data_IF_733234757425
#
_entry.id   IF_733234757425
#
_cell.length_a   1.000
_cell.length_b   1.000
_cell.length_c   1.000
_cell.angle_alpha   90.00
_cell.angle_beta   90.00
_cell.angle_gamma   90.00
#
_symmetry.space_group_name_H-M   'P 1'
#
loop_
_entity.id
_entity.type
_entity.pdbx_description
1 polymer ?
#
# COMPACT_ATOMS: atom_id res chain seq x y z
N UNK A 1 -9.46 -6.81 3.05
CA UNK A 1 -7.98 -6.44 2.89
C UNK A 1 -7.65 -4.65 3.79
N UNK A 2 -6.95 -4.73 4.58
CA UNK A 2 -6.61 -3.53 5.39
C UNK A 2 -5.22 -3.06 4.93
N UNK A 3 -5.46 -1.46 4.63
CA UNK A 3 -4.54 -0.79 3.97
C UNK A 3 -4.14 0.48 4.93
N UNK A 4 -3.21 0.16 5.06
CA UNK A 4 -2.47 1.46 6.46
C UNK A 4 -1.65 2.27 5.63
N UNK A 5 -1.88 3.77 5.72
CA UNK A 5 -1.46 4.74 4.84
C UNK A 5 -0.37 5.57 5.70
N UNK A 6 0.33 6.42 5.07
CA UNK A 6 1.53 6.69 5.85
C UNK A 6 1.17 7.53 7.03
N UNK A 7 -0.37 8.17 7.16
CA UNK A 7 -0.49 8.69 8.68
C UNK A 7 -0.70 7.96 9.47
N UNK A 8 -0.60 6.23 9.32
CA UNK A 8 -1.13 5.42 10.12
C UNK A 8 -2.87 5.10 10.39
N UNK A 9 -3.37 5.81 9.20
CA UNK A 9 -5.00 5.72 9.12
C UNK A 9 -5.13 4.17 8.49
N UNK A 10 -6.19 3.31 8.76
CA UNK A 10 -6.89 2.18 8.60
C UNK A 10 -8.05 2.04 7.90
N UNK A 11 -7.79 1.63 6.47
CA UNK A 11 -8.93 1.57 5.50
C UNK A 11 -8.58 0.53 4.96
N UNK A 12 -10.13 -0.37 5.27
CA UNK A 12 -10.42 -1.43 5.09
C UNK A 12 -11.00 -1.33 3.39
N UNK A 13 -10.54 -2.29 2.76
CA UNK A 13 -11.42 -2.83 0.89
C UNK A 13 -11.78 -4.04 0.96
N UNK A 14 -12.10 -4.50 -0.05
CA UNK A 14 -12.82 -5.87 -0.81
C UNK A 14 -11.28 -6.86 -0.85
N UNK A 15 -11.68 -7.58 -0.32
CA UNK A 15 -10.69 -9.14 -0.93
C UNK A 15 -10.22 -9.34 -2.58
N UNK A 16 -11.26 -8.96 -2.97
CA UNK A 16 -11.05 -9.00 -4.64
C UNK A 16 -9.27 -8.48 -4.78
N UNK A 17 -8.86 -9.16 -6.18
CA UNK A 17 -7.58 -9.14 -6.29
C UNK A 17 -7.36 -7.69 -7.00
N UNK A 18 -6.44 -7.31 -6.41
CA UNK A 18 -5.92 -5.85 -7.16
C UNK A 18 -4.16 -5.58 -6.93
N UNK A 19 -3.62 -4.95 -8.08
CA UNK A 19 -2.44 -4.64 -7.79
C UNK A 19 -2.24 -3.41 -6.86
N UNK A 20 -0.97 -3.55 -6.47
CA UNK A 20 -0.81 -2.58 -5.21
C UNK A 20 -1.15 -0.70 -5.89
N UNK A 21 -0.35 -1.19 -7.40
CA UNK A 21 -0.45 0.11 -7.72
C UNK A 21 -1.86 1.21 -8.41
N UNK A 22 -2.74 0.00 -7.86
CA UNK A 22 -3.65 0.67 -8.41
C UNK A 22 -4.63 1.30 -6.98
N UNK A 23 -4.36 0.52 -5.81
CA UNK A 23 -4.45 1.35 -4.74
C UNK A 23 -3.86 2.88 -4.52
N UNK A 24 -2.46 2.31 -4.76
CA UNK A 24 -1.80 3.98 -4.61
C UNK A 24 -2.47 4.96 -5.39
N UNK A 25 -3.05 4.17 -6.85
CA UNK A 25 -3.76 5.49 -7.65
C UNK A 25 -4.95 5.80 -7.18
N UNK A 26 -5.89 4.91 -6.31
CA UNK A 26 -7.09 5.18 -5.61
C UNK A 26 -6.99 6.48 -4.37
N UNK A 27 -6.23 5.92 -3.89
CA UNK A 27 -5.50 7.05 -2.87
C UNK A 27 -4.87 8.61 -2.92
N UNK A 28 -4.79 8.54 -4.05
CA UNK A 28 -3.69 9.83 -4.67
C UNK A 28 -2.22 9.85 -4.26
N UNK A 29 -2.22 8.90 -4.37
CA UNK A 29 -0.33 8.32 -3.44
C UNK A 29 0.80 7.86 -4.67
N UNK A 30 2.23 9.07 -4.44
CA UNK A 30 2.57 8.87 -5.92
C UNK A 30 2.88 7.55 -5.23
N UNK A 31 3.90 6.75 -6.35
CA UNK A 31 4.74 5.49 -6.00
C UNK A 31 5.58 5.77 -5.32
N UNK A 32 6.47 6.76 -5.86
CA UNK A 32 7.80 7.24 -5.88
C UNK A 32 8.40 7.67 -4.27
N UNK A 33 6.78 8.03 -4.00
CA UNK A 33 6.87 8.70 -2.10
C UNK A 33 6.97 7.43 -1.10
N UNK A 34 6.84 6.65 -1.23
CA UNK A 34 6.40 5.52 -0.37
C UNK A 34 7.18 4.41 -0.90
N UNK A 35 7.35 3.33 0.30
CA UNK A 35 8.20 1.59 0.32
C UNK A 35 6.19 1.34 0.80
N UNK A 36 6.58 0.06 0.19
CA UNK A 36 5.22 -1.00 0.63
C UNK A 36 5.40 -1.99 0.74
N UNK A 37 4.52 -2.94 2.25
CA UNK A 37 4.76 -4.17 2.92
C UNK A 37 3.28 -4.40 2.64
N UNK A 38 3.57 -5.56 2.16
CA UNK A 38 2.33 -6.68 2.27
C UNK A 38 3.01 -8.05 2.69
N UNK A 39 1.61 -7.66 3.88
CA UNK A 39 2.32 -8.72 5.45
C UNK A 39 3.85 -8.93 5.92
N UNK A 40 4.05 -7.58 6.14
CA UNK A 40 5.54 -7.33 6.68
C UNK A 40 6.35 -7.42 5.56
N UNK A 41 6.21 -7.62 4.68
CA UNK A 41 6.99 -7.76 3.62
C UNK A 41 7.40 -6.83 2.34
N UNK A 42 8.56 -6.21 2.33
CA UNK A 42 9.17 -5.28 1.26
C UNK A 42 8.46 -5.64 -0.57
N UNK A 43 7.65 -5.27 -1.13
CA UNK A 43 7.21 -5.71 -2.10
C UNK A 43 7.51 -4.60 -3.24
N UNK A 44 7.26 -4.86 -4.64
CA UNK A 44 7.43 -3.73 -5.13
C UNK A 44 5.73 -3.46 -5.77
N UNK A 45 4.99 -2.36 -6.62
CA UNK A 45 3.48 -2.17 -6.12
C UNK A 45 3.30 -3.07 -7.66
N UNK A 46 3.78 -3.85 -8.10
CA UNK A 46 2.85 -4.16 -9.31
C UNK A 46 2.40 -5.77 -8.81
N UNK A 47 2.70 -5.91 -7.26
CA UNK A 47 2.71 -7.10 -7.08
C UNK A 47 0.45 -6.86 -6.72
N UNK A 48 0.17 -8.23 -6.90
CA UNK A 48 -1.34 -8.36 -6.59
C UNK A 48 -1.56 -8.56 -5.27
N UNK A 49 -2.59 -7.96 -4.44
CA UNK A 49 -3.02 -8.15 -3.10
C UNK A 49 -4.55 -8.93 -3.01
N UNK A 50 -4.96 -9.14 -2.19
CA UNK A 50 -6.58 -9.63 -2.13
C UNK A 50 -6.99 -10.30 -0.66
N UNK A 51 -7.95 -10.66 -0.35
CA UNK A 51 -8.42 -11.66 0.75
C UNK A 51 -8.23 -10.68 1.87
N UNK A 52 -7.24 -11.37 2.71
CA UNK A 52 -7.38 -10.80 4.09
C UNK A 52 -5.37 -10.02 4.17
N UNK A 53 -5.20 -9.67 3.18
CA UNK A 53 -4.18 -9.49 3.12
C UNK A 53 -3.78 -7.94 3.83
N UNK A 54 -2.56 -7.68 4.05
CA UNK A 54 -2.69 -6.05 4.64
C UNK A 54 -1.01 -6.08 4.45
N UNK A 55 -1.51 -4.14 3.85
CA UNK A 55 -1.00 -3.65 2.84
C UNK A 55 -0.66 -2.26 3.51
N UNK A 56 0.55 -1.85 3.62
CA UNK A 56 1.11 -0.98 4.52
C UNK A 56 1.69 0.15 3.68
N UNK A 57 1.44 1.56 3.34
CA UNK A 57 2.69 2.41 2.52
C UNK A 57 3.19 3.31 4.03
N UNK A 58 4.51 3.16 3.84
CA UNK A 58 5.73 4.12 4.67
C UNK A 58 6.09 5.16 4.03
N UNK A 59 5.77 6.14 3.87
CA UNK A 59 6.72 7.62 3.39
C UNK A 59 7.84 7.34 3.63
N UNK A 60 9.10 7.87 2.30
CA UNK A 60 10.33 7.55 2.39
C UNK A 60 10.41 8.77 2.69
N UNK A 61 11.28 9.71 3.53
CA UNK A 61 12.27 10.78 3.96
C UNK A 61 13.23 11.14 3.23
N UNK A 62 12.17 11.98 2.61
CA UNK A 62 13.47 12.97 1.65
C UNK A 62 14.37 13.65 2.50
N UNK A 63 15.97 13.31 1.99
CA UNK A 63 16.81 14.05 2.94
C UNK A 63 16.98 15.34 2.80
N UNK A 64 16.62 16.78 3.39
CA UNK A 64 17.03 18.06 2.36
C UNK A 64 16.31 18.33 1.17
#
# INVERSE_FOLDING_TARGET
MQVILPDKTLVKRSGDPVPIASILTDLGILPASVIVLKNGKLVPEDVTVSGDDEVRFIRIAHGG
#
